data_IF_982698714146
#
_entry.id   IF_982698714146
#
_cell.length_a   1.000
_cell.length_b   1.000
_cell.length_c   1.000
_cell.angle_alpha   90.00
_cell.angle_beta   90.00
_cell.angle_gamma   90.00
#
_symmetry.space_group_name_H-M   'P 1'
#
loop_
_entity.id
_entity.type
_entity.pdbx_description
1 polymer ?
#
# COMPACT_ATOMS: atom_id res chain seq x y z
N UNK A 1 -3.53 -23.27 19.35
CA UNK A 1 -2.37 -22.29 18.62
C UNK A 1 -2.72 -21.20 18.50
N UNK A 2 -1.50 -19.78 18.67
CA UNK A 2 -1.84 -19.00 18.91
C UNK A 2 -2.48 -17.48 17.98
N UNK A 3 -3.63 -16.71 18.32
CA UNK A 3 -4.05 -16.05 17.25
C UNK A 3 -2.83 -15.05 16.67
N UNK A 4 -2.16 -15.60 15.57
CA UNK A 4 -0.99 -14.58 14.81
C UNK A 4 -1.29 -13.05 14.62
N UNK A 5 -0.78 -12.27 16.04
CA UNK A 5 -0.99 -10.79 15.90
C UNK A 5 -0.26 -10.35 14.64
N UNK A 6 -1.27 -9.47 13.81
CA UNK A 6 -0.37 -8.90 12.61
C UNK A 6 0.87 -7.86 13.12
N UNK A 7 1.71 -7.91 12.30
CA UNK A 7 2.71 -7.06 12.47
C UNK A 7 2.11 -5.77 12.98
N UNK A 8 3.56 -4.53 13.66
CA UNK A 8 2.95 -3.48 14.05
C UNK A 8 2.95 -2.24 12.22
N UNK A 9 2.16 -1.81 12.00
CA UNK A 9 2.14 -0.91 11.03
C UNK A 9 3.47 -0.63 10.46
N UNK A 10 3.66 0.26 9.44
CA UNK A 10 5.07 1.07 9.60
C UNK A 10 5.02 2.66 9.87
N UNK A 11 5.47 2.97 10.47
CA UNK A 11 5.42 4.41 11.26
C UNK A 11 5.33 5.50 9.89
N UNK A 12 4.98 5.11 8.78
CA UNK A 12 4.70 5.48 7.58
C UNK A 12 3.40 5.76 7.32
N UNK A 13 2.86 4.79 7.85
CA UNK A 13 1.05 4.04 7.64
C UNK A 13 0.23 5.03 8.27
N UNK A 14 -0.67 5.83 7.21
CA UNK A 14 -1.50 6.76 8.21
C UNK A 14 -2.84 6.16 8.24
N UNK A 15 -3.40 4.52 8.02
CA UNK A 15 -4.19 3.84 7.90
C UNK A 15 -4.02 3.34 9.36
N UNK A 16 -5.23 3.59 9.99
CA UNK A 16 -5.28 2.96 10.95
C UNK A 16 -5.15 1.35 11.43
N UNK A 17 -5.05 1.12 12.61
CA UNK A 17 -4.11 -0.40 13.29
C UNK A 17 -5.20 -1.01 12.71
N UNK A 18 -4.93 -2.31 11.80
CA UNK A 18 -5.72 -3.51 11.54
C UNK A 18 -6.14 -3.33 9.85
N UNK A 19 -5.68 -2.60 8.96
CA UNK A 19 -6.07 -2.64 7.39
C UNK A 19 -6.26 -3.70 6.94
N UNK A 20 -7.40 -3.70 5.85
CA UNK A 20 -8.43 -4.55 5.19
C UNK A 20 -7.12 -6.21 4.51
N UNK A 21 -8.14 -6.63 4.96
CA UNK A 21 -7.30 -8.04 4.46
C UNK A 21 -8.15 -8.19 2.90
N UNK A 22 -7.21 -8.07 1.96
CA UNK A 22 -8.13 -8.61 0.42
C UNK A 22 -7.46 -9.89 -0.16
N UNK A 23 -8.49 -10.69 -0.52
CA UNK A 23 -7.35 -12.03 -1.24
C UNK A 23 -7.56 -11.87 -2.47
N UNK A 24 -6.23 -11.76 -2.42
CA UNK A 24 -5.56 -11.29 -3.83
C UNK A 24 -5.79 -12.24 -4.98
N UNK A 25 -5.96 -13.51 -4.68
CA UNK A 25 -6.54 -14.66 -5.90
C UNK A 25 -7.82 -14.89 -5.98
N UNK A 26 -8.32 -14.97 -7.07
CA UNK A 26 -9.77 -15.77 -7.16
C UNK A 26 -9.36 -17.26 -6.83
N UNK A 27 -9.14 -17.33 -5.95
CA UNK A 27 -9.18 -19.83 -6.06
C UNK A 27 -7.48 -19.74 -5.06
N UNK A 28 -7.02 -19.19 -4.49
CA UNK A 28 -6.03 -19.37 -3.83
C UNK A 28 -5.81 -19.21 -2.50
N UNK A 29 -6.57 -19.13 -1.48
CA UNK A 29 -7.06 -18.53 -0.19
C UNK A 29 -5.58 -17.53 0.73
N UNK A 30 -5.16 -16.85 -0.30
CA UNK A 30 -4.26 -16.21 0.27
C UNK A 30 -4.51 -15.08 1.17
N UNK A 31 -4.17 -14.09 2.20
CA UNK A 31 -5.17 -12.96 3.03
C UNK A 31 -3.84 -12.28 2.64
N UNK A 32 -4.10 -11.07 2.20
CA UNK A 32 -3.17 -9.81 1.95
C UNK A 32 -3.41 -8.57 2.59
N UNK A 33 -2.70 -8.32 3.56
CA UNK A 33 -2.92 -7.03 4.04
C UNK A 33 -2.22 -5.65 3.52
N UNK A 34 -2.56 -4.58 3.38
CA UNK A 34 -2.61 -3.68 2.77
C UNK A 34 -1.85 -2.28 3.78
N UNK A 35 -0.84 -1.58 3.54
CA UNK A 35 -0.63 -0.62 4.27
C UNK A 35 -0.51 0.68 3.38
N UNK A 36 -0.78 1.85 3.66
CA UNK A 36 -1.26 2.71 2.64
C UNK A 36 -0.98 4.38 3.20
N UNK A 37 -1.20 5.26 2.60
CA UNK A 37 -0.82 6.43 2.99
C UNK A 37 -0.87 7.40 1.56
N UNK A 38 -2.23 8.03 1.69
CA UNK A 38 -2.81 8.71 0.42
C UNK A 38 -1.70 10.39 0.15
N UNK A 39 -1.19 10.35 -0.80
CA UNK A 39 -0.15 11.76 -1.23
C UNK A 39 -1.28 12.16 -2.00
N UNK A 40 -2.14 12.74 -1.67
CA UNK A 40 -3.11 13.44 -2.74
C UNK A 40 -4.73 12.69 -2.88
N UNK A 41 -5.57 13.12 -4.06
CA UNK A 41 -6.29 12.58 -4.63
C UNK A 41 -5.79 11.19 -5.77
N UNK A 42 -4.77 10.53 -6.49
CA UNK A 42 -4.43 9.66 -7.08
C UNK A 42 -3.29 9.36 -6.79
N UNK A 43 -2.58 9.19 -5.83
CA UNK A 43 -1.55 8.58 -5.20
C UNK A 43 -1.65 8.18 -4.16
N UNK A 44 -1.21 6.90 -3.64
CA UNK A 44 -1.23 6.01 -2.73
C UNK A 44 0.66 5.35 -2.50
N UNK A 45 0.99 5.33 -1.31
CA UNK A 45 2.29 4.23 -1.25
C UNK A 45 1.74 3.45 0.24
N UNK A 46 2.05 2.03 -1.02
CA UNK A 46 1.50 0.73 -0.44
C UNK A 46 2.68 0.27 -0.13
N UNK A 47 2.37 -0.92 0.78
CA UNK A 47 3.23 -2.27 1.50
C UNK A 47 1.85 -3.02 1.49
N UNK A 48 2.59 -3.99 0.77
CA UNK A 48 1.57 -5.58 0.60
C UNK A 48 2.53 -6.40 2.25
N UNK A 49 1.79 -7.06 2.82
CA UNK A 49 1.93 -8.37 3.36
C UNK A 49 0.97 -9.18 3.52
N UNK A 50 1.75 -10.26 2.70
CA UNK A 50 0.88 -11.70 2.61
C UNK A 50 0.67 -12.17 3.64
N UNK A 51 -0.11 -11.71 4.61
CA UNK A 51 -0.52 -13.02 5.69
C UNK A 51 -0.75 -14.90 5.36
N UNK A 52 0.40 -15.58 5.40
CA UNK A 52 -0.51 -17.22 5.20
C UNK A 52 -1.65 -16.81 5.50
N UNK A 53 -2.46 -18.32 4.95
CA UNK A 53 -3.70 -18.39 5.37
C UNK A 53 -3.55 -19.89 6.04
N UNK A 54 -4.34 -20.41 6.78
CA UNK A 54 -4.30 -21.32 8.09
C UNK A 54 -2.98 -22.00 8.54
N UNK A 55 -2.40 -21.89 7.92
CA UNK A 55 -0.78 -22.80 7.57
C UNK A 55 1.00 -22.09 8.39
N UNK A 56 0.43 -20.84 8.46
CA UNK A 56 1.97 -20.07 8.83
C UNK A 56 1.90 -18.61 8.90
N UNK A 57 3.68 -18.23 9.95
CA UNK A 57 3.74 -17.08 9.92
C UNK A 57 3.82 -16.26 8.31
N UNK A 58 3.67 -14.68 8.31
CA UNK A 58 3.73 -13.54 7.41
C UNK A 58 4.88 -14.20 6.46
N UNK A 59 5.15 -14.20 5.24
CA UNK A 59 6.42 -15.00 4.96
C UNK A 59 7.14 -13.55 3.66
N UNK A 60 6.29 -12.48 3.09
CA UNK A 60 7.04 -11.92 1.97
C UNK A 60 5.77 -10.23 2.43
N UNK A 61 7.16 -9.17 2.75
CA UNK A 61 6.53 -8.06 2.04
C UNK A 61 6.57 -7.51 0.49
N UNK A 62 5.96 -7.06 0.27
CA UNK A 62 6.22 -6.03 -1.01
C UNK A 62 6.19 -4.72 -0.97
N UNK A 63 7.08 -4.10 -1.28
CA UNK A 63 7.01 -2.70 -1.25
C UNK A 63 8.03 -2.22 -0.32
N UNK A 64 7.30 -0.97 0.43
CA UNK A 64 6.81 0.29 -0.31
C UNK A 64 7.15 0.29 -1.61
N UNK A 65 5.74 0.89 -2.60
CA UNK A 65 5.84 1.21 -3.96
C UNK A 65 4.78 2.18 -4.02
N UNK A 66 4.82 3.22 -4.92
CA UNK A 66 3.45 3.88 -5.33
C UNK A 66 2.62 3.16 -6.33
N UNK A 67 1.60 3.21 -6.17
CA UNK A 67 0.08 3.76 -6.53
C UNK A 67 -0.19 4.77 -7.01
N UNK A 68 -0.50 4.39 -8.20
CA UNK A 68 -1.28 5.93 -9.12
C UNK A 68 -2.53 5.57 -9.78
N UNK A 69 -3.19 5.80 -9.39
CA UNK A 69 -5.17 5.82 -9.50
C UNK A 69 -5.35 6.79 -10.15
N UNK A 70 -4.98 7.60 -11.02
CA UNK A 70 -5.38 8.72 -12.31
C UNK A 70 -6.11 7.85 -13.60
N UNK A 71 -7.15 8.41 -13.51
CA UNK A 71 -8.07 8.25 -15.15
C UNK A 71 -8.02 9.24 -15.62
N UNK A 72 -7.47 9.44 -16.74
CA UNK A 72 -7.65 10.59 -17.81
C UNK A 72 -9.19 10.88 -18.70
N UNK A 73 -8.80 11.60 -19.52
CA UNK A 73 -8.15 13.06 -20.13
C UNK A 73 -8.08 13.89 -18.83
N UNK A 74 -6.78 14.82 -18.79
CA UNK A 74 -6.06 15.79 -17.55
C UNK A 74 -6.29 16.86 -18.72
N UNK A 75 -6.89 17.75 -18.08
CA UNK A 75 -6.12 18.98 -18.11
C UNK A 75 -4.89 19.87 -18.19
N UNK A 76 -4.47 20.84 -18.66
CA UNK A 76 -2.94 20.98 -18.42
C UNK A 76 -2.38 21.25 -16.66
N UNK A 77 -3.09 21.70 -15.99
CA UNK A 77 -3.10 21.86 -14.92
C UNK A 77 -3.70 20.73 -13.62
N UNK A 78 -4.41 19.97 -14.43
CA UNK A 78 -4.37 18.86 -13.91
C UNK A 78 -3.18 17.91 -13.78
N UNK A 79 -2.68 17.84 -14.98
CA UNK A 79 -1.38 17.44 -15.34
C UNK A 79 -0.25 17.85 -15.11
N UNK A 80 -0.19 18.90 -14.37
CA UNK A 80 0.84 19.39 -13.38
C UNK A 80 0.66 19.25 -12.24
N UNK A 81 -0.42 19.13 -12.02
CA UNK A 81 -0.47 18.65 -10.18
C UNK A 81 -0.40 17.25 -10.13
N UNK A 82 -0.36 16.36 -10.63
CA UNK A 82 -0.38 15.03 -10.54
C UNK A 82 1.51 14.83 -10.88
N UNK A 83 2.27 15.22 -11.48
CA UNK A 83 3.16 15.50 -11.95
C UNK A 83 3.98 15.97 -10.77
N UNK A 84 3.55 17.16 -10.06
CA UNK A 84 3.95 17.57 -9.09
C UNK A 84 3.90 16.63 -7.60
N UNK A 85 2.54 15.80 -7.71
CA UNK A 85 2.40 14.67 -6.88
C UNK A 85 3.54 13.72 -7.02
N UNK A 86 3.81 13.36 -7.95
CA UNK A 86 4.39 12.01 -8.09
C UNK A 86 5.93 12.77 -7.95
N UNK A 87 6.60 13.76 -7.93
CA UNK A 87 7.57 13.78 -7.42
C UNK A 87 7.97 13.70 -6.18
N UNK A 88 6.52 14.68 -5.07
CA UNK A 88 6.79 14.89 -3.95
C UNK A 88 6.41 13.05 -3.51
N UNK A 89 5.79 12.24 -3.68
CA UNK A 89 5.59 10.98 -3.59
C UNK A 89 7.07 10.10 -3.90
N UNK A 90 7.86 10.56 -4.75
CA UNK A 90 9.43 9.87 -4.97
C UNK A 90 10.00 10.38 -3.94
N UNK A 91 10.14 11.44 -3.23
CA UNK A 91 10.87 11.68 -2.71
C UNK A 91 10.74 11.11 -1.39
N UNK A 92 9.46 11.16 -0.84
CA UNK A 92 8.69 10.35 0.05
C UNK A 92 9.38 8.63 0.86
N UNK A 93 9.20 8.15 -0.82
CA UNK A 93 9.66 7.08 -0.68
C UNK A 93 11.21 6.73 -0.70
N UNK A 94 12.37 7.83 -1.32
CA UNK A 94 13.47 7.61 -1.05
C UNK A 94 14.10 7.76 0.53
N UNK A 95 13.17 8.57 1.49
CA UNK A 95 13.70 8.73 2.62
C UNK A 95 13.21 7.79 3.35
N UNK A 96 12.38 6.58 2.79
CA UNK A 96 11.76 5.33 3.38
C UNK A 96 12.83 4.62 3.71
N UNK A 97 14.16 4.53 2.92
CA UNK A 97 15.31 3.55 3.13
C UNK A 97 16.17 3.90 4.32
#
# INVERSE_FOLDING_TARGET
>A
MSARTPLPCPPWCEYEPGHGFDSAMPGGGELVRFHGRNLGEHLTVVAEEQAASERGPVTATRGPYLDISAEGPFTAEEARQLAAGIESAVEFLAGLR
#
